data_IF_717313594767
#
_entry.id   IF_717313594767
#
_cell.length_a   1.000
_cell.length_b   1.000
_cell.length_c   1.000
_cell.angle_alpha   90.00
_cell.angle_beta   90.00
_cell.angle_gamma   90.00
#
_symmetry.space_group_name_H-M   'P 1'
#
loop_
_entity.id
_entity.type
_entity.pdbx_description
1 polymer ?
#
# COMPACT_ATOMS: atom_id res chain seq x y z
N UNK A 1 4.25 -22.79 9.61
CA UNK A 1 4.70 -21.38 8.77
C UNK A 1 4.82 -21.54 7.47
N UNK A 2 4.00 -20.94 6.97
CA UNK A 2 4.21 -20.65 5.34
C UNK A 2 5.01 -20.21 4.99
N UNK A 3 6.08 -18.99 5.21
CA UNK A 3 7.73 -18.63 5.04
C UNK A 3 7.47 -17.41 4.04
N UNK A 4 6.19 -16.63 4.24
CA UNK A 4 6.11 -15.74 3.75
C UNK A 4 6.35 -14.29 4.26
N UNK A 5 7.67 -13.61 3.49
CA UNK A 5 8.22 -12.39 3.67
C UNK A 5 7.33 -11.12 3.20
N UNK A 6 6.05 -11.23 2.80
CA UNK A 6 5.17 -10.48 2.38
C UNK A 6 3.53 -10.55 2.50
N UNK A 7 2.78 -9.21 2.60
CA UNK A 7 1.34 -9.76 2.32
C UNK A 7 0.86 -8.59 1.77
N UNK A 8 0.21 -8.73 1.26
CA UNK A 8 -0.62 -8.00 0.47
C UNK A 8 -2.48 -7.93 0.32
N UNK A 9 -2.50 -7.04 0.91
CA UNK A 9 -3.27 -6.61 1.80
C UNK A 9 -4.90 -5.20 0.96
N UNK A 10 -6.28 -5.20 1.40
CA UNK A 10 -7.29 -4.56 0.55
C UNK A 10 -6.82 -3.14 1.42
N UNK A 11 -6.89 -2.23 0.17
CA UNK A 11 -6.32 -0.58 0.63
C UNK A 11 -7.41 -0.43 1.20
N UNK A 12 -8.45 -0.41 0.77
CA UNK A 12 -9.82 0.07 1.81
C UNK A 12 -10.59 -0.59 3.28
N UNK A 13 -9.07 -1.65 3.57
CA UNK A 13 -9.13 -2.20 4.66
C UNK A 13 -7.95 -1.91 5.73
N UNK A 14 -7.38 -1.38 5.24
CA UNK A 14 -5.35 -1.23 5.89
C UNK A 14 -5.70 0.44 6.76
N UNK A 15 -5.50 -0.24 7.81
CA UNK A 15 -5.19 1.05 9.24
C UNK A 15 -3.53 0.73 9.15
N UNK A 16 -3.66 1.92 10.24
CA UNK A 16 -2.01 2.03 11.24
C UNK A 16 -1.84 0.99 11.63
N UNK A 17 -2.81 0.75 12.62
CA UNK A 17 -2.17 -0.52 13.27
C UNK A 17 -1.93 -1.64 12.63
N UNK A 18 -2.66 -2.48 11.64
CA UNK A 18 -2.47 -3.46 10.90
C UNK A 18 -0.92 -2.83 10.57
N UNK A 19 -0.43 -2.08 9.70
CA UNK A 19 0.91 -1.22 9.27
C UNK A 19 1.92 -1.95 10.31
N UNK A 20 1.46 -1.39 11.51
CA UNK A 20 2.52 -1.41 12.71
C UNK A 20 2.67 -3.10 12.88
N UNK A 21 1.79 -3.78 12.99
CA UNK A 21 1.61 -4.93 13.43
C UNK A 21 2.35 -6.46 12.47
N UNK A 22 2.24 -5.86 10.83
CA UNK A 22 3.35 -6.58 9.93
C UNK A 22 4.56 -5.88 10.08
N UNK A 23 4.63 -4.96 10.33
CA UNK A 23 6.26 -4.34 10.64
C UNK A 23 6.80 -4.95 11.77
N UNK A 24 6.03 -4.99 13.19
CA UNK A 24 7.07 -5.64 13.81
C UNK A 24 6.64 -7.21 13.78
N UNK A 25 6.62 -7.93 13.14
CA UNK A 25 6.53 -9.07 12.23
C UNK A 25 7.90 -9.29 10.99
N UNK A 26 8.50 -8.00 10.46
CA UNK A 26 9.13 -8.05 9.76
C UNK A 26 8.30 -8.53 8.32
N UNK A 27 7.96 -8.14 7.73
CA UNK A 27 6.87 -8.16 6.88
C UNK A 27 6.61 -6.95 5.67
N UNK A 28 6.96 -6.90 4.51
CA UNK A 28 6.48 -6.17 3.59
C UNK A 28 5.20 -5.91 3.52
N UNK A 29 4.90 -5.06 3.18
CA UNK A 29 3.71 -4.84 2.86
C UNK A 29 3.38 -4.24 1.64
N UNK A 30 2.06 -4.57 0.71
CA UNK A 30 1.47 -4.24 -0.64
C UNK A 30 0.11 -3.61 -0.37
N UNK A 31 -0.16 -3.18 -1.06
CA UNK A 31 -1.72 -2.77 -0.86
C UNK A 31 -2.29 -3.16 -2.21
N UNK A 32 -4.09 -3.40 -2.22
CA UNK A 32 -4.62 -3.63 -3.58
C UNK A 32 -5.62 -3.88 -2.90
N UNK A 33 -7.11 -2.83 -4.06
CA UNK A 33 -7.14 -2.40 -5.19
C UNK A 33 -6.27 -0.96 -5.67
N UNK A 34 -5.07 -0.45 -5.81
CA UNK A 34 -5.14 1.10 -6.05
C UNK A 34 -5.53 1.40 -7.09
N UNK A 35 -6.75 1.98 -7.43
CA UNK A 35 -6.96 2.25 -8.32
C UNK A 35 -7.08 3.86 -8.62
N UNK A 36 -6.87 4.73 -7.84
CA UNK A 36 -7.26 6.03 -7.24
C UNK A 36 -6.54 6.83 -7.23
N UNK A 37 -6.38 8.21 -7.30
CA UNK A 37 -4.99 9.16 -7.00
C UNK A 37 -4.96 8.91 -4.98
N UNK A 38 -5.94 9.29 -4.30
CA UNK A 38 -6.81 8.79 -3.23
C UNK A 38 -6.39 7.65 -2.69
N UNK A 39 -6.26 6.36 -3.30
CA UNK A 39 -5.83 5.09 -2.51
C UNK A 39 -4.16 5.24 -2.84
N UNK A 40 -3.21 6.10 -3.95
CA UNK A 40 -1.98 6.19 -3.66
C UNK A 40 -1.51 7.39 -2.73
N UNK A 41 -2.20 8.29 -2.21
CA UNK A 41 -2.03 9.06 -0.90
C UNK A 41 -2.15 8.18 0.05
N UNK A 42 -3.23 6.84 0.53
CA UNK A 42 -2.68 6.13 1.30
C UNK A 42 -1.75 5.14 1.29
N UNK A 43 -1.54 4.95 0.49
CA UNK A 43 -0.05 3.65 0.32
C UNK A 43 1.19 5.02 0.51
N UNK A 44 1.45 6.16 0.26
CA UNK A 44 2.39 6.57 0.49
C UNK A 44 2.49 7.35 2.39
N UNK A 45 1.00 7.38 2.67
CA UNK A 45 0.49 7.92 4.10
C UNK A 45 0.68 6.66 4.82
N UNK A 46 0.41 5.67 4.67
CA UNK A 46 0.89 4.44 5.33
C UNK A 46 2.33 3.62 5.18
N UNK A 47 3.29 4.31 4.58
CA UNK A 47 4.12 3.64 4.01
C UNK A 47 4.65 2.26 3.32
N UNK A 48 3.49 2.03 2.41
CA UNK A 48 3.54 0.86 2.20
C UNK A 48 4.71 0.62 1.06
N UNK A 49 5.37 -0.55 1.28
CA UNK A 49 6.38 -1.27 0.29
C UNK A 49 5.63 -1.40 -1.51
N UNK A 50 4.94 -1.43 -1.49
CA UNK A 50 4.12 -1.54 -2.60
C UNK A 50 2.78 -1.23 -3.16
N UNK A 51 2.04 -1.23 -3.78
CA UNK A 51 0.64 -1.26 -4.65
C UNK A 51 0.48 -2.30 -5.76
N UNK A 52 -0.89 -2.83 -6.06
CA UNK A 52 -0.82 -3.44 -7.31
C UNK A 52 -2.16 -2.57 -7.66
N UNK A 53 -2.53 -2.43 -9.09
CA UNK A 53 -3.07 -1.43 -10.05
C UNK A 53 -3.91 -2.27 -11.22
N UNK A 54 -4.93 -1.50 -11.10
CA UNK A 54 -5.15 -1.94 -13.29
C UNK A 54 -5.15 -1.06 -13.91
N UNK A 55 -4.35 0.35 -13.30
CA UNK A 55 -4.05 1.20 -13.45
C UNK A 55 -2.72 1.92 -14.29
N UNK A 56 -1.68 1.19 -14.23
CA UNK A 56 -0.45 1.75 -14.20
C UNK A 56 -0.07 3.53 -14.34
N UNK A 57 -0.90 4.22 -15.25
CA UNK A 57 -1.04 5.11 -15.45
C UNK A 57 -0.65 6.02 -14.33
N UNK A 58 -1.54 5.59 -13.39
CA UNK A 58 -1.76 6.63 -12.19
C UNK A 58 -0.63 6.87 -11.44
N UNK A 59 0.59 6.33 -11.39
CA UNK A 59 1.75 6.91 -11.08
C UNK A 59 2.40 8.17 -11.37
N UNK A 60 1.66 8.02 -12.81
CA UNK A 60 2.39 9.63 -13.19
C UNK A 60 1.99 11.28 -13.34
N UNK A 61 0.88 10.92 -12.86
CA UNK A 61 -0.04 12.15 -12.97
C UNK A 61 0.03 12.85 -11.14
N UNK A 62 0.95 12.05 -10.52
CA UNK A 62 1.16 12.93 -8.82
C UNK A 62 2.03 13.68 -8.72
N UNK A 63 2.13 14.97 -9.57
CA UNK A 63 2.99 15.98 -9.37
C UNK A 63 2.57 16.67 -8.83
N UNK A 64 2.37 17.04 -7.40
CA UNK A 64 1.64 17.82 -6.37
C UNK A 64 2.01 19.36 -6.64
N UNK A 65 1.33 20.26 -7.46
CA UNK A 65 1.61 21.30 -6.72
C UNK A 65 1.29 21.99 -5.57
N UNK A 66 1.97 22.79 -4.93
CA UNK A 66 2.10 22.76 -3.46
C UNK A 66 0.95 23.29 -2.99
#
# INVERSE_FOLDING_TARGET
EVGAATVCLNIRRLTLEVVEHARKADLRIIGWVVNTQDHLRLVRALELDGATTDYPQIKRTGRFTA
#
